data_IF_249466354190
#
_entry.id   IF_249466354190
#
_cell.length_a   1.000
_cell.length_b   1.000
_cell.length_c   1.000
_cell.angle_alpha   90.00
_cell.angle_beta   90.00
_cell.angle_gamma   90.00
#
_symmetry.space_group_name_H-M   'P 1'
#
loop_
_entity.id
_entity.type
_entity.pdbx_description
1 polymer ?
#
# COMPACT_ATOMS: atom_id res chain seq x y z
N UNK A 1 -11.61 -14.27 1.32
CA UNK A 1 -10.52 -13.56 1.26
C UNK A 1 -9.14 -13.35 0.24
N UNK A 2 -8.67 -12.53 -0.68
CA UNK A 2 -7.79 -12.36 -1.19
C UNK A 2 -6.75 -12.90 -1.20
N UNK A 3 -6.16 -13.97 -1.28
CA UNK A 3 -4.25 -14.12 -1.60
C UNK A 3 -3.30 -12.64 -1.73
N UNK A 4 -2.45 -12.71 -0.89
CA UNK A 4 -1.72 -11.35 -0.77
C UNK A 4 -0.47 -11.94 -1.66
N UNK A 5 -0.07 -10.65 -2.49
CA UNK A 5 1.26 -10.77 -3.54
C UNK A 5 1.92 -9.79 -2.98
N UNK A 6 3.22 -10.07 -2.75
CA UNK A 6 4.52 -8.65 -2.61
C UNK A 6 5.58 -8.73 -4.27
N UNK A 7 5.28 -7.44 -4.58
CA UNK A 7 6.18 -7.47 -5.50
C UNK A 7 7.70 -7.39 -5.14
N UNK A 8 8.99 -7.29 -6.14
CA UNK A 8 10.18 -7.01 -5.73
C UNK A 8 10.00 -5.54 -5.03
N UNK A 9 9.52 -4.81 -5.70
CA UNK A 9 9.85 -3.69 -5.30
C UNK A 9 9.10 -3.27 -3.83
N UNK A 10 7.93 -3.40 -3.66
CA UNK A 10 7.21 -3.78 -2.44
C UNK A 10 7.97 -4.36 -1.18
N UNK A 11 9.06 -5.29 -1.62
CA UNK A 11 9.57 -6.42 -0.54
C UNK A 11 10.65 -5.12 -0.45
N UNK A 12 11.78 -4.59 -0.83
CA UNK A 12 12.70 -3.53 -0.86
C UNK A 12 11.94 -2.33 -0.16
N UNK A 13 10.82 -1.90 -0.45
CA UNK A 13 10.30 -0.56 0.00
C UNK A 13 9.93 -0.90 1.89
N UNK A 14 9.22 -1.81 1.66
CA UNK A 14 9.09 -2.72 3.37
C UNK A 14 10.01 -2.53 4.31
N UNK A 15 11.48 -3.07 3.46
CA UNK A 15 12.07 -3.37 4.20
C UNK A 15 13.04 -2.02 4.52
N UNK A 16 12.77 -0.84 3.87
CA UNK A 16 13.50 0.60 3.94
C UNK A 16 13.02 1.24 4.81
N UNK A 17 11.52 0.87 5.03
CA UNK A 17 10.35 1.85 5.60
C UNK A 17 10.19 1.38 7.47
N UNK A 18 10.42 0.27 7.08
CA UNK A 18 11.10 -1.05 8.76
C UNK A 18 12.02 -0.50 9.47
N UNK A 19 12.76 0.19 8.49
CA UNK A 19 14.36 0.64 9.39
C UNK A 19 14.54 2.14 9.66
N UNK A 20 13.33 2.81 8.82
CA UNK A 20 13.62 4.01 9.04
C UNK A 20 12.65 4.36 10.66
N UNK A 21 13.29 5.12 11.76
CA UNK A 21 13.09 5.36 13.06
C UNK A 21 11.59 5.98 13.39
N UNK A 22 11.05 6.80 12.35
CA UNK A 22 9.66 7.11 12.59
C UNK A 22 7.99 6.32 12.00
N UNK A 23 9.00 4.83 11.32
CA UNK A 23 7.93 4.23 10.97
C UNK A 23 7.73 2.79 11.22
N UNK A 24 8.38 2.72 12.48
CA UNK A 24 8.46 1.25 12.99
C UNK A 24 7.62 0.58 13.76
N UNK A 25 6.65 1.42 13.38
CA UNK A 25 4.65 0.73 13.75
C UNK A 25 3.99 -0.15 12.25
N UNK A 26 4.97 0.05 11.26
CA UNK A 26 4.29 -0.49 10.17
C UNK A 26 4.54 -1.83 9.98
N UNK A 27 4.89 -2.65 11.19
CA UNK A 27 4.53 -4.14 11.45
C UNK A 27 3.21 -4.55 11.80
N UNK A 28 2.94 -3.63 12.39
CA UNK A 28 1.01 -3.50 12.80
C UNK A 28 0.53 -2.65 12.06
N UNK A 29 0.94 -1.28 11.54
CA UNK A 29 0.07 -1.14 11.03
C UNK A 29 -0.52 -1.70 9.39
N UNK A 30 0.52 -2.13 8.82
CA UNK A 30 0.65 -2.91 7.54
C UNK A 30 -0.47 -4.03 7.24
N UNK A 31 -0.65 -5.22 8.29
CA UNK A 31 -1.06 -6.07 8.36
C UNK A 31 -2.79 -5.92 8.92
N UNK A 32 -2.71 -4.70 9.22
CA UNK A 32 -4.31 -4.73 9.59
C UNK A 32 -4.76 -4.00 8.29
N UNK A 33 -4.50 -2.74 7.67
CA UNK A 33 -4.81 -2.41 6.52
C UNK A 33 -5.22 -3.53 5.61
N UNK A 34 -3.38 -4.07 5.00
CA UNK A 34 -3.69 -5.28 4.33
C UNK A 34 -4.99 -5.76 4.37
N UNK A 35 -5.52 -6.32 5.43
CA UNK A 35 -6.52 -7.28 6.35
C UNK A 35 -7.59 -6.87 5.73
N UNK A 36 -7.95 -5.57 5.53
CA UNK A 36 -8.69 -5.00 5.37
C UNK A 36 -9.15 -4.81 3.65
N UNK A 37 -7.98 -4.89 3.19
CA UNK A 37 -8.21 -4.63 1.58
C UNK A 37 -8.02 -5.92 1.08
N UNK A 38 -8.13 -6.76 1.59
CA UNK A 38 -7.87 -8.38 1.17
C UNK A 38 -9.20 -9.24 1.22
N UNK A 39 -10.18 -8.38 2.55
CA UNK A 39 -11.50 -8.52 2.45
C UNK A 39 -12.42 -7.92 2.04
N UNK A 40 -11.63 -6.72 1.19
CA UNK A 40 -12.69 -5.79 0.30
C UNK A 40 -13.71 -4.93 0.89
N UNK A 41 -13.31 -5.07 2.48
CA UNK A 41 -13.94 -3.68 3.06
C UNK A 41 -13.17 -2.66 3.53
N UNK A 42 -14.34 -1.30 3.69
CA UNK A 42 -13.99 0.12 3.20
C UNK A 42 -12.87 0.27 4.45
N UNK A 43 -11.80 1.25 3.80
CA UNK A 43 -10.81 2.02 4.77
C UNK A 43 -11.60 3.27 5.69
N UNK A 44 -11.31 3.01 6.61
CA UNK A 44 -11.12 4.34 6.97
C UNK A 44 -11.24 6.43 6.28
N UNK A 45 -11.78 7.10 6.68
CA UNK A 45 -11.89 8.12 5.42
C UNK A 45 -9.94 8.40 5.74
N UNK A 46 -9.55 8.56 6.63
CA UNK A 46 -8.33 9.42 7.28
C UNK A 46 -7.14 8.39 6.05
N UNK A 47 -7.58 7.19 5.60
CA UNK A 47 -7.01 6.78 4.65
C UNK A 47 -6.65 7.14 3.38
N UNK A 48 -7.67 8.01 3.17
CA UNK A 48 -7.67 8.22 1.35
C UNK A 48 -7.53 7.21 0.59
N UNK A 49 -8.45 6.13 0.60
CA UNK A 49 -8.30 5.19 0.06
C UNK A 49 -8.91 5.59 -1.92
N UNK A 50 -8.45 5.65 -2.99
CA UNK A 50 -8.36 5.88 -4.19
C UNK A 50 -7.99 5.40 -5.22
N UNK A 51 -8.51 5.51 -6.07
CA UNK A 51 -8.12 4.77 -7.68
C UNK A 51 -6.89 6.28 -8.15
N UNK A 52 -5.85 5.47 -8.88
CA UNK A 52 -4.69 6.80 -9.52
C UNK A 52 -5.23 6.46 -11.11
N UNK A 53 -4.35 7.57 -10.95
CA UNK A 53 -4.83 7.96 -13.11
C UNK A 53 -3.73 7.94 -13.71
N UNK A 54 -3.51 8.45 -14.82
CA UNK A 54 -2.29 8.35 -15.55
C UNK A 54 -1.15 7.35 -15.96
N UNK A 55 -0.47 7.06 -15.89
CA UNK A 55 0.84 5.85 -15.66
C UNK A 55 0.56 4.58 -14.82
N UNK A 56 -0.54 4.96 -14.15
CA UNK A 56 -0.90 4.39 -12.34
C UNK A 56 -2.24 3.87 -12.86
N UNK A 57 -2.70 4.19 -13.99
CA UNK A 57 -3.77 3.45 -14.17
C UNK A 57 -4.42 2.37 -14.32
N UNK A 58 -5.25 1.41 -13.63
CA UNK A 58 -5.49 0.67 -12.78
C UNK A 58 -4.72 -0.36 -11.42
N UNK A 59 -4.34 1.11 -10.55
CA UNK A 59 -3.33 1.03 -9.27
C UNK A 59 -4.68 1.53 -8.36
N UNK A 60 -4.16 1.81 -7.07
CA UNK A 60 -5.18 2.19 -6.04
C UNK A 60 -3.62 2.53 -4.89
N UNK A 61 -4.45 3.53 -4.68
CA UNK A 61 -3.47 4.15 -3.63
C UNK A 61 -4.30 5.04 -1.78
N UNK A 62 -3.60 4.17 -0.95
CA UNK A 62 -4.52 4.33 0.42
C UNK A 62 -3.10 5.14 1.03
N UNK A 63 -3.31 5.71 2.68
CA UNK A 63 -2.08 6.14 3.39
C UNK A 63 -2.41 5.41 4.41
N UNK A 64 -1.15 4.89 4.43
CA UNK A 64 -1.01 4.10 6.09
C UNK A 64 -0.96 4.78 6.97
N UNK A 65 -0.37 6.22 6.78
CA UNK A 65 -0.01 7.32 7.70
C UNK A 65 0.01 8.45 6.96
N UNK A 66 0.02 9.66 7.19
CA UNK A 66 -0.28 10.87 6.48
C UNK A 66 0.95 10.95 5.31
N UNK A 67 2.23 10.25 5.45
CA UNK A 67 3.53 10.67 5.08
C UNK A 67 4.17 9.51 4.10
N UNK A 68 3.11 8.26 4.57
CA UNK A 68 3.48 7.07 3.87
C UNK A 68 2.47 6.36 3.09
N UNK A 69 2.67 5.93 2.18
CA UNK A 69 1.55 5.44 1.02
C UNK A 69 1.62 4.34 0.99
N UNK A 70 0.85 3.37 0.58
CA UNK A 70 0.73 2.52 -0.17
C UNK A 70 -0.17 2.16 -1.23
N UNK A 71 0.74 1.30 -2.77
CA UNK A 71 0.06 1.42 -3.67
C UNK A 71 -0.46 -0.14 -4.11
N UNK A 72 -1.50 -0.61 -4.04
CA UNK A 72 -1.99 -1.50 -4.64
C UNK A 72 -2.72 -2.14 -5.55
N UNK A 73 -2.77 -2.85 -6.01
CA UNK A 73 -4.05 -3.92 -7.41
C UNK A 73 -4.79 -4.64 -6.83
N UNK A 74 -5.63 -5.21 -7.29
CA UNK A 74 -6.78 -6.13 -7.36
C UNK A 74 -6.50 -6.88 -8.79
N UNK A 75 -5.87 -7.54 -9.50
CA UNK A 75 -5.62 -8.10 -11.13
C UNK A 75 -6.81 -8.93 -11.23
N UNK A 76 -7.38 -9.48 -10.55
CA UNK A 76 -8.39 -10.23 -10.34
C UNK A 76 -9.39 -10.22 -9.08
N UNK A 77 -9.89 -11.03 -8.65
CA UNK A 77 -11.31 -11.34 -8.02
C UNK A 77 -10.42 -12.11 -6.50
N UNK A 78 -9.53 -12.80 -6.91
CA UNK A 78 -8.62 -13.37 -5.99
C UNK A 78 -7.52 -13.29 -5.60
N UNK A 79 -7.05 -12.26 -5.78
CA UNK A 79 -5.53 -11.72 -5.83
C UNK A 79 -5.52 -9.89 -5.18
N UNK A 80 -4.93 -9.63 -4.33
CA UNK A 80 -4.57 -8.42 -3.95
C UNK A 80 -2.92 -8.22 -3.87
N UNK A 81 -2.67 -7.65 -4.77
CA UNK A 81 -1.20 -7.19 -5.16
C UNK A 81 -0.84 -6.18 -4.41
N UNK A 82 0.25 -5.96 -3.87
CA UNK A 82 1.04 -4.84 -2.67
C UNK A 82 2.09 -4.64 -3.99
N UNK A 83 2.11 -3.31 -4.26
CA UNK A 83 2.83 -2.66 -5.29
C UNK A 83 4.30 -1.90 -5.02
N UNK A 84 3.75 -1.00 -4.43
CA UNK A 84 4.83 0.18 -3.87
C UNK A 84 4.38 0.34 -2.39
N UNK A 85 5.73 1.04 -1.55
CA UNK A 85 5.17 2.03 -0.32
C UNK A 85 6.13 2.95 -0.40
N UNK A 86 5.48 4.05 0.03
CA UNK A 86 6.69 4.92 0.46
C UNK A 86 6.17 6.01 0.81
N UNK A 87 6.96 7.29 0.83
CA UNK A 87 6.76 8.88 0.45
C UNK A 87 5.95 8.96 -0.53
N UNK A 88 5.37 10.44 -0.74
CA UNK A 88 4.99 10.53 -2.11
C UNK A 88 6.33 10.86 -2.70
N UNK A 89 7.34 11.00 -2.28
CA UNK A 89 8.20 12.16 -3.04
C UNK A 89 9.00 10.71 -3.31
N UNK A 90 8.91 9.78 -2.42
CA UNK A 90 9.99 8.44 -2.96
C UNK A 90 8.76 7.56 -4.38
N UNK A 91 7.54 7.36 -4.01
CA UNK A 91 6.97 6.68 -5.12
C UNK A 91 6.66 7.70 -6.71
N UNK A 92 6.78 9.08 -6.52
CA UNK A 92 6.20 10.12 -7.49
C UNK A 92 7.06 11.29 -7.73
N UNK A 93 8.39 11.20 -7.20
CA UNK A 93 9.42 12.06 -7.44
C UNK A 93 10.07 12.25 -9.17
N UNK A 94 10.41 13.11 -9.35
CA UNK A 94 10.52 13.77 -10.57
C UNK A 94 12.22 13.48 -10.70
#
# INVERSE_FOLDING_TARGET
MRTIEWTSAFRRDYKRTKATPRHKDIETLLPEIVGLLAEDQPLLLKHHDHALGGNWKDYRECHLKPDLLLIYKRPDKDTLRLVRMGTHSELFAK
#
